data_IF_602557416085
#
_entry.id   IF_602557416085
#
_cell.length_a   1.000
_cell.length_b   1.000
_cell.length_c   1.000
_cell.angle_alpha   90.00
_cell.angle_beta   90.00
_cell.angle_gamma   90.00
#
_symmetry.space_group_name_H-M   'P 1'
#
loop_
_entity.id
_entity.type
_entity.pdbx_description
1 polymer ?
#
# COMPACT_ATOMS: atom_id res chain seq x y z
N UNK A 1 8.89 35.72 34.14
CA UNK A 1 8.33 35.11 35.46
C UNK A 1 6.82 35.02 35.24
N UNK A 2 6.20 33.91 35.03
CA UNK A 2 6.88 32.48 34.96
C UNK A 2 6.00 31.70 34.39
N UNK A 3 7.14 30.73 33.84
CA UNK A 3 6.31 29.43 32.73
C UNK A 3 4.97 28.89 33.32
N UNK A 4 4.38 27.85 32.44
CA UNK A 4 3.31 26.87 32.66
C UNK A 4 3.56 26.22 31.56
N UNK A 5 3.90 24.75 31.44
CA UNK A 5 4.50 23.75 31.08
C UNK A 5 3.24 22.70 31.08
N UNK A 6 3.07 22.66 29.88
CA UNK A 6 2.18 20.77 30.26
C UNK A 6 2.42 20.34 28.46
N UNK A 7 3.12 19.19 28.82
CA UNK A 7 3.08 18.37 28.01
C UNK A 7 1.89 17.40 27.58
N UNK A 8 1.74 16.70 26.64
CA UNK A 8 0.32 16.24 26.37
C UNK A 8 0.13 15.57 24.93
N UNK A 9 2.07 14.49 24.69
CA UNK A 9 1.36 13.17 23.96
C UNK A 9 0.58 12.83 22.59
N UNK A 10 1.53 13.08 21.75
CA UNK A 10 1.23 12.41 20.74
C UNK A 10 2.08 12.04 19.65
N UNK A 11 2.73 10.52 19.51
CA UNK A 11 3.86 10.10 19.06
C UNK A 11 3.81 9.38 18.58
N UNK A 12 3.80 10.15 17.20
CA UNK A 12 4.04 9.18 15.75
C UNK A 12 4.98 10.14 14.18
N UNK A 13 6.16 10.98 15.16
CA UNK A 13 6.94 10.73 13.71
C UNK A 13 7.43 10.13 13.62
N UNK A 14 7.77 8.53 13.05
CA UNK A 14 8.66 7.82 13.68
C UNK A 14 9.57 8.37 11.96
N UNK A 15 10.30 8.89 12.40
CA UNK A 15 11.53 9.62 10.83
C UNK A 15 12.01 8.43 10.07
N UNK A 16 11.18 7.64 9.39
CA UNK A 16 11.26 6.13 8.51
C UNK A 16 11.40 7.22 7.09
N UNK A 17 12.48 7.42 6.27
CA UNK A 17 12.23 7.53 5.21
C UNK A 17 11.69 7.33 4.44
N UNK A 18 10.76 8.26 4.02
CA UNK A 18 10.04 7.39 2.54
C UNK A 18 10.07 6.29 1.84
N UNK A 19 11.05 6.49 1.25
CA UNK A 19 12.37 5.82 0.32
C UNK A 19 12.33 4.14 1.08
N UNK A 20 12.49 4.09 2.15
CA UNK A 20 12.49 3.09 2.90
C UNK A 20 10.87 2.58 3.29
N UNK A 21 10.05 3.44 3.27
CA UNK A 21 8.71 3.24 3.49
C UNK A 21 8.28 2.06 2.19
N UNK A 22 8.58 2.71 0.82
CA UNK A 22 8.25 2.09 -0.37
C UNK A 22 8.95 0.64 -0.39
N UNK A 23 9.97 0.54 0.51
CA UNK A 23 10.63 -1.47 0.43
C UNK A 23 10.54 -2.05 1.47
N UNK A 24 9.64 -1.56 2.53
CA UNK A 24 9.35 -2.11 3.59
C UNK A 24 8.73 -3.40 3.29
N UNK A 25 7.41 -2.95 2.25
CA UNK A 25 6.67 -4.41 1.85
C UNK A 25 7.41 -5.35 1.36
N UNK A 26 8.22 -5.02 0.32
CA UNK A 26 8.94 -5.97 0.09
C UNK A 26 9.96 -7.30 0.68
N UNK A 27 10.43 -6.50 2.57
CA UNK A 27 10.86 -6.97 3.38
C UNK A 27 9.94 -8.09 3.82
N UNK A 28 8.77 -7.49 4.44
CA UNK A 28 7.80 -8.34 5.00
C UNK A 28 7.49 -9.67 3.88
N UNK A 29 7.00 -9.49 2.92
CA UNK A 29 7.10 -10.48 1.83
C UNK A 29 8.57 -11.49 2.21
N UNK A 30 9.45 -10.87 1.98
CA UNK A 30 10.68 -12.00 2.31
C UNK A 30 10.67 -12.75 3.13
N UNK A 31 10.29 -11.76 4.54
CA UNK A 31 9.80 -12.33 5.88
C UNK A 31 8.73 -13.32 6.17
N UNK A 32 7.60 -13.33 5.84
CA UNK A 32 6.90 -14.29 5.04
C UNK A 32 6.60 -15.28 4.61
N UNK A 33 7.64 -15.30 3.71
CA UNK A 33 8.11 -16.57 2.49
C UNK A 33 9.38 -17.73 3.62
N UNK A 34 10.07 -16.63 4.31
CA UNK A 34 10.86 -17.36 5.14
C UNK A 34 10.38 -18.33 6.75
N UNK A 35 9.23 -17.30 6.77
CA UNK A 35 8.30 -17.57 7.92
C UNK A 35 7.32 -19.36 7.55
N UNK A 36 7.10 -19.17 6.54
CA UNK A 36 6.86 -20.79 5.75
C UNK A 36 7.74 -21.53 5.20
N UNK A 37 8.89 -21.52 5.31
CA UNK A 37 10.05 -22.57 5.64
C UNK A 37 10.07 -22.84 6.70
N UNK A 38 9.86 -22.38 7.63
CA UNK A 38 9.98 -22.77 8.95
C UNK A 38 11.13 -21.73 9.49
N UNK A 39 12.16 -20.86 9.05
CA UNK A 39 13.15 -20.30 9.48
C UNK A 39 13.10 -19.27 10.40
N UNK A 40 13.32 -19.46 11.26
CA UNK A 40 13.52 -18.94 12.59
C UNK A 40 14.55 -17.34 12.80
N UNK A 41 15.54 -17.59 12.27
CA UNK A 41 16.55 -16.37 12.00
C UNK A 41 17.34 -16.47 10.64
N UNK A 42 17.61 -15.40 9.88
CA UNK A 42 17.87 -14.94 8.58
C UNK A 42 18.78 -13.83 8.68
N UNK A 43 20.15 -13.92 7.74
CA UNK A 43 20.84 -13.00 7.50
C UNK A 43 20.61 -12.01 6.97
N UNK A 44 21.49 -10.55 7.17
CA UNK A 44 21.21 -9.23 6.27
C UNK A 44 20.57 -9.88 4.82
N UNK A 45 21.96 -10.46 4.20
CA UNK A 45 22.36 -10.94 2.73
C UNK A 45 21.30 -11.77 2.34
N UNK A 46 20.96 -13.12 3.30
CA UNK A 46 19.57 -13.42 2.54
C UNK A 46 18.40 -13.28 2.60
N UNK A 47 18.33 -12.44 3.53
CA UNK A 47 16.92 -11.25 3.57
C UNK A 47 17.03 -9.85 2.21
N UNK A 48 18.16 -9.77 2.22
CA UNK A 48 17.95 -8.57 1.28
C UNK A 48 18.33 -9.40 0.00
N UNK A 49 18.68 -10.59 -0.16
CA UNK A 49 18.52 -11.46 -1.89
C UNK A 49 17.26 -11.58 -1.90
N UNK A 50 16.12 -11.64 -0.88
CA UNK A 50 15.24 -12.58 -0.88
C UNK A 50 14.02 -11.71 -1.38
N UNK A 51 14.74 -10.00 -0.91
CA UNK A 51 13.95 -9.09 -1.00
C UNK A 51 14.15 -7.96 -2.44
N UNK A 52 15.35 -8.51 -3.17
CA UNK A 52 15.86 -7.96 -4.45
C UNK A 52 16.24 -6.86 -3.71
N UNK A 53 17.12 -6.36 -2.67
CA UNK A 53 17.71 -5.44 -2.51
C UNK A 53 19.20 -5.37 -1.73
N UNK A 54 20.29 -4.48 -2.30
CA UNK A 54 21.46 -4.22 -1.50
C UNK A 54 21.22 -5.24 -0.13
N UNK A 55 21.98 -5.90 0.50
CA UNK A 55 22.59 -6.12 2.07
C UNK A 55 22.89 -4.57 3.30
N UNK A 56 23.54 -3.85 2.37
CA UNK A 56 23.86 -2.36 2.92
C UNK A 56 22.57 -1.28 2.86
N UNK A 57 21.98 -1.41 2.28
CA UNK A 57 20.68 -0.40 2.30
C UNK A 57 19.23 -1.63 2.95
N UNK A 58 19.54 -2.94 2.69
CA UNK A 58 18.36 -2.83 3.96
C UNK A 58 19.01 -3.07 5.50
N UNK A 59 20.11 -2.96 5.78
CA UNK A 59 20.81 -2.71 6.97
C UNK A 59 20.47 -1.00 7.78
N UNK A 60 20.62 -0.21 6.48
CA UNK A 60 20.27 0.98 6.74
C UNK A 60 18.59 1.12 6.93
N UNK A 61 17.78 0.95 6.63
CA UNK A 61 16.32 0.45 6.02
C UNK A 61 15.85 -0.10 7.61
N UNK A 62 16.62 -1.16 8.04
CA UNK A 62 15.82 -1.64 9.37
C UNK A 62 16.61 -0.60 10.47
N UNK A 63 17.61 -0.06 10.24
CA UNK A 63 18.12 0.63 11.69
C UNK A 63 17.38 1.49 11.68
N UNK A 64 16.17 2.71 10.83
CA UNK A 64 15.11 3.35 11.17
C UNK A 64 14.21 2.20 11.49
N UNK A 65 13.78 1.70 12.30
CA UNK A 65 12.92 0.80 12.85
C UNK A 65 13.51 0.20 14.14
N UNK A 66 14.65 0.46 14.76
CA UNK A 66 15.52 0.18 15.99
C UNK A 66 16.58 -0.65 15.79
N UNK A 67 17.45 -1.07 16.77
CA UNK A 67 18.72 -1.53 17.02
C UNK A 67 18.19 -3.42 16.71
N UNK A 68 17.84 -4.12 15.45
CA UNK A 68 17.78 -5.47 15.37
C UNK A 68 18.84 -5.97 14.93
N UNK A 69 19.21 -7.25 15.40
CA UNK A 69 20.24 -7.75 14.72
C UNK A 69 21.64 -7.84 15.70
N UNK A 70 21.70 -9.09 16.66
CA UNK A 70 22.85 -9.21 17.17
C UNK A 70 24.35 -9.79 16.20
N UNK A 71 25.37 -8.93 16.41
CA UNK A 71 26.29 -9.00 15.55
C UNK A 71 26.69 -10.53 15.72
N UNK A 72 26.86 -11.04 14.48
CA UNK A 72 26.91 -12.55 14.21
C UNK A 72 25.61 -13.58 14.73
N UNK A 73 24.50 -13.22 14.78
CA UNK A 73 23.07 -13.83 15.04
C UNK A 73 21.85 -13.49 13.81
N UNK A 74 22.16 -12.73 13.47
CA UNK A 74 20.68 -12.43 12.28
C UNK A 74 19.47 -11.54 12.93
N UNK A 75 18.40 -11.46 12.41
CA UNK A 75 17.35 -10.90 12.84
C UNK A 75 16.76 -12.47 13.08
N UNK A 76 15.73 -12.30 13.87
CA UNK A 76 14.58 -13.16 14.29
C UNK A 76 13.41 -12.77 13.49
N UNK A 77 12.88 -13.54 12.41
CA UNK A 77 11.89 -13.33 11.49
C UNK A 77 10.58 -12.98 12.12
N UNK A 78 10.10 -14.02 13.12
CA UNK A 78 8.68 -13.46 13.86
C UNK A 78 8.30 -12.15 14.35
N UNK A 79 9.69 -11.34 14.97
CA UNK A 79 9.48 -10.48 15.53
C UNK A 79 10.22 -9.04 14.34
N UNK A 80 11.27 -9.40 13.51
CA UNK A 80 11.34 -8.38 12.14
C UNK A 80 9.85 -8.72 11.75
N UNK A 81 9.27 -9.41 11.75
CA UNK A 81 8.04 -9.30 10.70
C UNK A 81 7.03 -8.69 11.73
N UNK A 82 6.78 -8.51 12.71
CA UNK A 82 5.70 -7.87 13.23
C UNK A 82 6.40 -6.03 13.46
N UNK A 83 7.53 -6.08 13.48
CA UNK A 83 7.81 -4.38 13.32
C UNK A 83 8.02 -3.62 12.12
N UNK A 84 7.91 -4.89 11.21
CA UNK A 84 7.93 -4.31 9.67
C UNK A 84 6.12 -4.19 9.84
N UNK A 85 5.63 -5.18 9.83
CA UNK A 85 4.01 -4.56 10.41
C UNK A 85 3.94 -3.50 10.88
N UNK A 86 3.99 -3.28 12.07
CA UNK A 86 3.48 -2.11 12.66
C UNK A 86 4.11 -0.61 12.25
N UNK A 87 5.01 -0.66 11.91
CA UNK A 87 5.46 0.34 10.61
C UNK A 87 4.81 1.15 9.70
N UNK A 88 4.38 0.09 9.15
CA UNK A 88 3.16 0.06 7.78
C UNK A 88 1.70 0.41 8.28
N UNK A 89 1.38 0.27 9.48
CA UNK A 89 -0.16 0.25 10.23
C UNK A 89 -0.46 -0.99 9.94
N UNK A 90 -0.16 -2.20 9.47
CA UNK A 90 -0.95 -3.46 9.94
C UNK A 90 -1.20 -3.99 10.78
N UNK A 91 -0.94 -3.50 12.19
CA UNK A 91 -1.54 -3.82 13.20
C UNK A 91 -2.79 -4.25 13.50
N UNK A 92 -3.45 -3.20 12.49
CA UNK A 92 -5.13 -3.37 12.31
C UNK A 92 -5.55 -3.16 10.91
N UNK A 93 -6.34 -4.48 11.11
CA UNK A 93 -7.16 -4.49 9.37
C UNK A 93 -7.70 -2.60 8.56
N UNK A 94 -7.44 -2.60 7.59
CA UNK A 94 -7.75 -1.16 6.71
C UNK A 94 -8.85 -1.36 5.98
N UNK A 95 -9.51 -0.86 6.50
CA UNK A 95 -10.49 -1.16 5.60
C UNK A 95 -10.44 -0.17 4.19
N UNK A 96 -11.00 -1.24 2.91
CA UNK A 96 -10.99 -0.58 1.38
C UNK A 96 -12.23 0.08 1.10
N UNK A 97 -12.45 1.10 0.40
CA UNK A 97 -13.65 0.75 -0.97
C UNK A 97 -12.78 0.74 -2.47
N UNK A 98 -13.52 0.58 -3.38
CA UNK A 98 -13.07 -0.07 -4.82
C UNK A 98 -13.98 1.07 -5.31
N UNK A 99 -13.80 2.15 -6.18
CA UNK A 99 -14.31 2.82 -6.79
C UNK A 99 -14.05 2.80 -8.58
N UNK A 100 -15.13 2.12 -9.30
CA UNK A 100 -15.33 1.65 -10.51
C UNK A 100 -14.62 -0.02 -10.81
N UNK A 101 -16.58 -0.03 -11.01
CA UNK A 101 -15.75 -1.75 -11.38
C UNK A 101 -15.86 -1.98 -12.54
N UNK A 102 -15.37 -1.98 -13.48
CA UNK A 102 -15.10 -2.28 -14.87
C UNK A 102 -13.89 -3.52 -14.80
N UNK A 103 -13.53 -4.05 -15.65
CA UNK A 103 -12.19 -5.23 -15.75
C UNK A 103 -11.11 -5.15 -14.91
N UNK A 104 -10.54 -3.96 -14.30
CA UNK A 104 -9.80 -3.54 -13.12
C UNK A 104 -10.12 -3.59 -11.79
N UNK A 105 -11.29 -3.12 -11.99
CA UNK A 105 -12.11 -3.32 -10.60
C UNK A 105 -12.73 -4.41 -10.03
N UNK A 106 -12.93 -4.93 -11.07
CA UNK A 106 -13.35 -6.72 -10.53
C UNK A 106 -12.34 -7.42 -10.58
N UNK A 107 -11.22 -7.55 -11.10
CA UNK A 107 -9.98 -8.04 -10.57
C UNK A 107 -9.09 -7.73 -9.19
N UNK A 108 -9.28 -6.10 -9.12
CA UNK A 108 -9.20 -6.22 -7.87
C UNK A 108 -10.07 -6.89 -6.71
N UNK A 109 -11.20 -6.42 -6.70
CA UNK A 109 -12.62 -7.10 -5.97
C UNK A 109 -12.22 -8.20 -5.41
N UNK A 110 -11.88 -9.00 -6.53
CA UNK A 110 -11.34 -10.74 -5.98
C UNK A 110 -10.06 -10.73 -5.97
N UNK A 111 -9.04 -10.17 -5.69
CA UNK A 111 -7.89 -10.65 -5.33
C UNK A 111 -7.97 -10.96 -3.93
N UNK A 112 -7.46 -12.03 -3.41
CA UNK A 112 -7.52 -12.62 -1.90
C UNK A 112 -6.01 -11.98 -1.13
N UNK A 113 -5.36 -11.63 -2.10
CA UNK A 113 -3.85 -11.19 -1.12
C UNK A 113 -3.80 -9.84 -0.42
N UNK A 114 -5.24 -8.88 -0.64
CA UNK A 114 -5.50 -8.00 0.01
C UNK A 114 -6.10 -8.59 1.61
N UNK A 115 -7.03 -9.11 1.71
CA UNK A 115 -6.93 -9.58 3.35
C UNK A 115 -5.59 -10.52 4.26
N UNK A 116 -4.64 -11.17 2.68
CA UNK A 116 -3.66 -11.96 3.58
C UNK A 116 -2.80 -10.49 3.90
N UNK A 117 -2.81 -9.18 3.42
CA UNK A 117 -2.18 -8.41 3.68
C UNK A 117 -2.17 -7.29 4.87
N UNK A 118 -3.76 -7.34 5.36
CA UNK A 118 -4.27 -6.88 6.32
C UNK A 118 -5.29 -6.09 6.13
N UNK A 119 -5.79 -5.70 4.80
CA UNK A 119 -6.67 -5.16 3.85
C UNK A 119 -8.39 -5.91 3.78
N UNK A 120 -8.98 -5.07 4.16
CA UNK A 120 -10.45 -5.97 3.72
C UNK A 120 -10.79 -4.34 2.43
N UNK A 121 -11.83 -5.32 1.58
CA UNK A 121 -12.54 -4.67 0.97
C UNK A 121 -13.97 -4.73 1.75
N UNK A 122 -14.55 -3.78 1.62
CA UNK A 122 -15.49 -3.44 2.30
C UNK A 122 -16.96 -2.82 1.32
N UNK A 123 -16.33 -2.17 0.66
CA UNK A 123 -17.20 -1.72 -0.26
C UNK A 123 -16.79 -1.65 -1.74
N UNK A 124 -17.72 -1.59 -2.73
CA UNK A 124 -17.93 -1.27 -4.06
C UNK A 124 -18.47 -0.72 -4.25
N UNK A 125 -17.92 0.72 -5.54
CA UNK A 125 -19.08 1.62 -5.68
C UNK A 125 -18.59 1.82 -7.31
N UNK A 126 -19.61 2.24 -8.27
CA UNK A 126 -19.53 2.71 -9.38
C UNK A 126 -20.58 3.70 -9.81
N UNK A 127 -20.88 4.41 -10.88
CA UNK A 127 -21.53 5.51 -11.17
C UNK A 127 -22.55 4.80 -12.46
N UNK A 128 -22.07 3.87 -13.31
CA UNK A 128 -22.92 3.37 -14.02
C UNK A 128 -23.99 2.28 -13.85
N UNK A 129 -25.15 3.07 -14.40
CA UNK A 129 -26.63 2.28 -13.48
C UNK A 129 -26.59 0.67 -13.74
N UNK A 130 -26.13 0.28 -15.23
CA UNK A 130 -25.91 -1.54 -15.48
C UNK A 130 -24.71 -2.03 -14.79
N UNK A 131 -23.96 -1.60 -13.72
CA UNK A 131 -23.28 -2.26 -12.58
C UNK A 131 -24.15 -1.99 -11.28
N UNK A 132 -24.33 -0.68 -11.07
CA UNK A 132 -24.94 -0.89 -9.61
C UNK A 132 -26.19 -2.06 -9.48
N UNK A 133 -25.71 -2.39 -7.87
CA UNK A 133 -26.88 -3.36 -7.98
C UNK A 133 -26.03 -5.31 -8.30
N UNK A 134 -25.06 -5.07 -9.08
CA UNK A 134 -24.26 -6.34 -9.42
C UNK A 134 -23.94 -6.70 -8.35
N UNK A 135 -23.16 -8.00 -7.65
CA UNK A 135 -23.00 -8.65 -6.64
C UNK A 135 -21.39 -9.25 -7.49
N UNK A 136 -20.44 -8.65 -7.08
CA UNK A 136 -19.06 -9.25 -7.12
C UNK A 136 -18.42 -9.10 -5.93
N UNK A 137 -17.46 -10.63 -5.62
CA UNK A 137 -16.51 -10.62 -4.47
C UNK A 137 -17.65 -11.01 -2.86
N UNK A 138 -18.87 -11.12 -3.60
CA UNK A 138 -19.53 -11.38 -2.36
C UNK A 138 -20.57 -9.94 -2.22
N UNK A 139 -20.02 -8.65 -2.57
CA UNK A 139 -20.47 -7.47 -2.10
C UNK A 139 -21.28 -7.02 -3.26
N UNK A 140 -22.33 -6.01 -2.54
CA UNK A 140 -23.29 -5.20 -3.65
C UNK A 140 -22.29 -4.00 -3.86
N UNK A 141 -22.17 -3.81 -5.49
CA UNK A 141 -22.01 -2.72 -5.87
C UNK A 141 -22.84 -1.72 -5.74
N UNK A 142 -22.62 -0.46 -5.22
CA UNK A 142 -23.29 0.58 -4.37
C UNK A 142 -22.82 2.11 -5.45
N UNK A 143 -24.05 2.66 -5.32
CA UNK A 143 -24.02 3.67 -6.17
C UNK A 143 -23.03 5.22 -5.92
N UNK A 144 -22.65 5.74 -6.51
CA UNK A 144 -21.39 6.91 -6.40
C UNK A 144 -22.10 7.93 -5.59
N UNK A 145 -23.07 8.10 -5.48
CA UNK A 145 -23.48 9.32 -4.40
C UNK A 145 -24.03 8.63 -3.16
N UNK A 146 -23.86 7.74 -2.89
CA UNK A 146 -23.59 6.76 -1.23
C UNK A 146 -22.23 7.18 -1.01
N UNK A 147 -21.23 7.55 -1.35
CA UNK A 147 -19.41 7.00 -1.21
C UNK A 147 -19.43 7.19 -0.02
N UNK A 148 -20.03 9.16 0.39
CA UNK A 148 -19.49 9.37 1.53
C UNK A 148 -20.58 8.66 2.67
N UNK A 149 -21.32 8.31 3.03
CA UNK A 149 -22.24 7.12 3.80
C UNK A 149 -21.53 6.04 3.97
N UNK A 150 -20.94 5.45 2.94
CA UNK A 150 -20.75 4.05 2.80
C UNK A 150 -19.09 4.50 3.29
N UNK A 151 -18.34 5.48 3.64
CA UNK A 151 -17.05 5.58 4.15
C UNK A 151 -17.44 5.80 5.48
N UNK A 152 -18.32 6.56 5.66
CA UNK A 152 -18.76 6.80 7.64
C UNK A 152 -19.26 5.70 7.41
N UNK A 153 -19.79 5.01 7.51
CA UNK A 153 -20.87 3.78 8.11
C UNK A 153 -19.86 2.45 8.01
N UNK A 154 -19.17 2.33 7.23
CA UNK A 154 -17.82 1.52 6.98
C UNK A 154 -16.58 1.61 7.56
N UNK A 155 -16.17 2.82 8.21
CA UNK A 155 -14.83 3.39 8.33
C UNK A 155 -13.71 3.08 7.54
N UNK A 156 -14.09 4.14 6.13
CA UNK A 156 -13.48 3.24 5.10
C UNK A 156 -11.94 4.59 5.37
N UNK A 157 -10.81 4.06 5.42
CA UNK A 157 -9.62 4.62 5.22
C UNK A 157 -8.52 4.31 3.82
N UNK A 158 -8.76 3.60 3.33
CA UNK A 158 -8.37 3.71 1.98
C UNK A 158 -9.34 4.11 0.62
N UNK A 159 -9.22 4.25 -0.24
CA UNK A 159 -9.39 4.29 -1.70
C UNK A 159 -9.05 4.10 -2.92
N UNK A 160 -9.60 2.55 -3.44
CA UNK A 160 -8.84 2.58 -4.66
C UNK A 160 -9.50 3.21 -5.81
N UNK A 161 -9.00 3.97 -6.60
CA UNK A 161 -9.78 4.58 -7.71
C UNK A 161 -9.35 3.70 -9.03
N UNK A 162 -10.03 2.62 -9.97
CA UNK A 162 -9.76 1.74 -10.87
C UNK A 162 -10.77 2.54 -11.84
N UNK A 163 -11.24 3.70 -12.08
CA UNK A 163 -12.28 4.52 -13.08
C UNK A 163 -11.12 4.83 -14.34
N UNK A 164 -11.65 5.31 -15.18
CA UNK A 164 -10.66 5.58 -16.62
C UNK A 164 -10.68 7.17 -16.37
N UNK A 165 -9.28 7.57 -16.97
CA UNK A 165 -8.79 9.04 -16.75
C UNK A 165 -9.98 9.84 -16.63
N UNK A 166 -10.65 9.97 -17.05
CA UNK A 166 -11.60 11.89 -17.15
C UNK A 166 -12.36 11.43 -15.71
N UNK A 167 -13.04 10.66 -15.16
CA UNK A 167 -13.67 10.74 -14.05
C UNK A 167 -12.77 10.43 -12.47
N UNK A 168 -11.82 9.90 -13.00
CA UNK A 168 -10.60 10.01 -11.98
C UNK A 168 -10.03 10.82 -10.80
N UNK A 169 -10.43 12.41 -11.04
CA UNK A 169 -10.54 13.49 -10.14
C UNK A 169 -11.93 13.17 -9.28
N UNK A 170 -12.65 13.36 -10.50
CA UNK A 170 -13.35 13.66 -9.37
C UNK A 170 -14.43 12.60 -8.88
N UNK A 171 -13.33 11.27 -8.72
CA UNK A 171 -13.73 10.21 -7.58
C UNK A 171 -12.88 10.67 -6.15
N UNK A 172 -11.77 10.93 -6.72
CA UNK A 172 -10.84 11.67 -5.74
C UNK A 172 -10.77 12.32 -5.05
N UNK A 173 -11.80 13.66 -5.59
CA UNK A 173 -12.19 14.26 -4.77
C UNK A 173 -13.44 14.28 -3.60
N UNK A 174 -14.35 13.24 -4.18
CA UNK A 174 -15.22 12.71 -3.48
C UNK A 174 -14.44 11.99 -1.99
N UNK A 175 -13.80 10.77 -2.84
CA UNK A 175 -13.09 10.28 -1.00
C UNK A 175 -12.42 11.42 -0.49
N UNK A 176 -12.16 12.04 -0.34
CA UNK A 176 -11.43 13.17 -0.04
C UNK A 176 -12.50 14.08 1.00
N UNK A 177 -13.40 14.49 0.16
CA UNK A 177 -14.47 14.94 1.15
C UNK A 177 -15.05 14.08 2.18
N UNK A 178 -15.31 12.91 1.19
CA UNK A 178 -15.83 11.60 2.57
C UNK A 178 -14.52 11.38 3.88
N UNK A 179 -13.90 11.93 3.60
CA UNK A 179 -12.57 12.12 4.91
C UNK A 179 -11.39 10.56 4.73
N UNK A 180 -11.30 9.97 2.86
CA UNK A 180 -10.23 9.23 2.89
C UNK A 180 -8.80 9.90 2.70
N UNK A 181 -7.97 9.35 3.71
CA UNK A 181 -6.50 10.09 3.61
C UNK A 181 -5.65 9.69 2.90
N UNK A 182 -5.58 8.07 2.67
CA UNK A 182 -5.33 7.20 1.51
C UNK A 182 -5.65 6.92 -0.24
N UNK A 183 -5.10 7.06 -1.00
CA UNK A 183 -5.92 6.96 -2.32
C UNK A 183 -4.65 5.87 -2.76
N UNK A 184 -5.20 4.56 -3.44
CA UNK A 184 -4.33 4.38 -4.74
C UNK A 184 -4.70 4.36 -5.59
N UNK A 185 -4.35 5.02 -6.74
CA UNK A 185 -5.21 4.99 -7.84
C UNK A 185 -4.22 4.39 -9.17
N UNK A 186 -5.18 3.87 -10.03
CA UNK A 186 -4.61 3.09 -11.66
C UNK A 186 -5.21 4.32 -12.28
N UNK A 187 -5.94 5.12 -12.52
CA UNK A 187 -6.11 5.68 -13.68
C UNK A 187 -4.59 6.37 -13.83
N UNK A 188 -4.62 6.68 -15.40
CA UNK A 188 -3.33 6.77 -16.05
C UNK A 188 -2.95 8.52 -16.06
N UNK A 189 -3.01 9.37 -15.51
CA UNK A 189 -2.94 10.90 -14.75
C UNK A 189 -2.57 10.94 -13.27
N UNK A 190 -2.01 12.06 -13.51
CA UNK A 190 -1.92 12.54 -11.88
C UNK A 190 -3.00 13.09 -11.67
N UNK A 191 -3.42 12.96 -10.23
CA UNK A 191 -4.35 13.15 -9.22
C UNK A 191 -3.95 14.79 -8.39
N UNK A 192 -4.60 15.39 -8.11
CA UNK A 192 -4.89 16.70 -7.19
C UNK A 192 -5.49 16.32 -5.68
N UNK A 193 -4.56 16.40 -4.92
CA UNK A 193 -5.23 16.16 -3.47
C UNK A 193 -4.46 16.64 -2.56
N UNK A 194 -5.15 17.39 -1.02
CA UNK A 194 -4.45 18.53 -0.05
C UNK A 194 -3.20 17.68 0.25
N UNK A 195 -2.19 18.46 0.88
CA UNK A 195 -1.11 18.02 1.69
C UNK A 195 -1.74 16.54 2.64
N UNK A 196 -2.79 16.26 3.46
CA UNK A 196 -3.12 15.82 4.05
C UNK A 196 -3.19 13.97 3.79
N UNK A 197 -3.36 14.21 1.91
CA UNK A 197 -4.07 13.14 1.61
C UNK A 197 -2.69 12.67 0.69
N UNK A 198 -2.59 10.98 1.05
CA UNK A 198 -1.31 10.23 0.35
C UNK A 198 -1.89 9.80 -0.57
N UNK A 199 -1.29 9.97 -1.83
CA UNK A 199 -1.88 8.90 -3.39
C UNK A 199 -0.62 8.34 -3.81
N UNK A 200 -0.95 7.27 -3.67
CA UNK A 200 0.05 5.92 -4.98
C UNK A 200 -0.69 5.64 -6.40
N UNK A 201 0.20 5.95 -7.74
CA UNK A 201 -0.08 5.65 -8.68
C UNK A 201 0.72 4.52 -9.05
N UNK A 202 0.06 3.37 -9.53
CA UNK A 202 -0.05 2.56 -9.83
C UNK A 202 -0.18 2.69 -12.07
N UNK A 203 0.79 2.72 -12.11
CA UNK A 203 1.04 2.21 -13.95
C UNK A 203 1.47 1.33 -14.41
N UNK A 204 0.83 0.35 -15.12
CA UNK A 204 1.41 -0.88 -15.22
C UNK A 204 1.75 -0.38 -17.01
N UNK A 205 1.68 0.38 -17.55
CA UNK A 205 1.83 0.62 -18.67
C UNK A 205 3.48 1.38 -18.88
N UNK A 206 3.53 2.66 -17.77
CA UNK A 206 4.98 2.78 -17.34
C UNK A 206 6.02 2.18 -17.32
N UNK A 207 5.66 0.59 -16.37
CA UNK A 207 6.60 -0.42 -16.21
C UNK A 207 6.96 -1.16 -17.57
N UNK A 208 6.08 -1.32 -18.43
CA UNK A 208 6.17 -2.26 -19.25
C UNK A 208 6.94 -1.17 -20.62
N UNK A 209 7.22 0.19 -20.27
CA UNK A 209 7.81 1.22 -21.28
C UNK A 209 9.21 1.42 -20.60
N UNK A 210 9.63 0.76 -19.36
CA UNK A 210 10.99 0.92 -18.64
C UNK A 210 11.63 -0.36 -19.09
N UNK A 211 10.96 -1.23 -18.85
CA UNK A 211 11.46 -2.82 -19.43
C UNK A 211 11.46 -3.03 -21.32
N UNK A 212 10.67 -1.78 -22.18
CA UNK A 212 11.11 -1.79 -23.55
C UNK A 212 12.03 -1.80 -24.14
N UNK A 213 12.58 -0.09 -22.86
CA UNK A 213 14.16 0.69 -22.50
C UNK A 213 14.97 -0.34 -22.93
N UNK A 214 14.97 -1.49 -21.81
CA UNK A 214 16.59 -2.30 -21.41
C UNK A 214 16.99 -3.25 -22.31
N UNK A 215 15.38 -3.54 -22.94
CA UNK A 215 14.96 -4.69 -24.21
C UNK A 215 16.35 -4.25 -25.37
N UNK A 216 15.90 -2.89 -25.87
CA UNK A 216 16.56 -2.01 -26.65
C UNK A 216 17.93 -1.62 -26.62
N UNK A 217 18.40 -1.50 -25.22
CA UNK A 217 19.48 -1.71 -24.69
C UNK A 217 20.44 -2.43 -25.18
N UNK A 218 19.85 -3.81 -24.75
CA UNK A 218 20.82 -5.12 -24.66
C UNK A 218 20.77 -5.43 -26.47
N UNK A 219 20.16 -5.11 -26.94
CA UNK A 219 19.78 -5.73 -28.78
C UNK A 219 20.88 -4.73 -29.79
N UNK A 220 20.83 -3.47 -28.48
CA UNK A 220 22.22 -2.66 -29.26
C UNK A 220 23.43 -2.60 -29.17
N UNK A 221 23.55 -3.41 -27.69
CA UNK A 221 24.96 -3.79 -27.34
C UNK A 221 25.68 -5.24 -27.50
N UNK A 222 24.36 -5.71 -28.26
CA UNK A 222 24.98 -7.31 -28.70
C UNK A 222 24.90 -7.44 -30.44
N UNK A 223 25.49 -6.48 -31.14
CA UNK A 223 24.84 -5.48 -32.78
C UNK A 223 26.58 -5.22 -32.61
#
# INVERSE_FOLDING_TARGET
>A
MAIHSTDGTGRTDRGVPPATVARLPGYLRALDALTEDGVVTTSSEELAERAGVNPAQLRKDLSFLGSYGRRGVGYEVAHLSEQVGVVLGLATQRRVVIVGIGNLGLALANYSGFADRGFAVVALVDAAPAVVGTTVAGLVVEPLDQLAAIVEARDVSIGVIATPAAGAQDVCDALVEAGVAGILTFAPRALRVPDHVDVRAVDVASELQILAFHDARRSATGA
#
